data_IF_250411088911
#
_entry.id   IF_250411088911
#
_cell.length_a   1.000
_cell.length_b   1.000
_cell.length_c   1.000
_cell.angle_alpha   90.00
_cell.angle_beta   90.00
_cell.angle_gamma   90.00
#
_symmetry.space_group_name_H-M   'P 1'
#
loop_
_entity.id
_entity.type
_entity.pdbx_description
1 polymer ?
#
# COMPACT_ATOMS: atom_id res chain seq x y z
N UNK A 1 64.59 25.79 38.55
CA UNK A 1 63.78 25.20 39.57
C UNK A 1 62.62 25.38 39.10
N UNK A 2 61.91 23.69 38.83
CA UNK A 2 62.37 22.31 38.56
C UNK A 2 61.53 21.22 38.20
N UNK A 3 62.02 20.34 36.86
CA UNK A 3 61.23 19.27 36.74
C UNK A 3 60.21 18.91 35.60
N UNK A 4 60.33 18.47 34.24
CA UNK A 4 60.58 17.46 33.79
C UNK A 4 59.08 16.48 33.78
N UNK A 5 58.50 16.09 32.59
CA UNK A 5 58.04 14.83 32.11
C UNK A 5 57.04 15.58 30.63
N UNK A 6 57.93 14.76 29.86
CA UNK A 6 58.00 13.72 29.27
C UNK A 6 57.08 13.07 28.15
N UNK A 7 56.77 12.87 27.70
CA UNK A 7 56.40 12.01 25.94
C UNK A 7 54.93 12.04 26.39
N UNK A 8 54.22 12.02 25.56
CA UNK A 8 54.18 10.96 24.08
C UNK A 8 53.28 11.65 23.22
N UNK A 9 53.80 10.88 21.46
CA UNK A 9 52.90 10.70 20.51
C UNK A 9 51.41 10.90 20.37
N UNK A 10 50.80 11.49 19.52
CA UNK A 10 49.61 10.80 18.92
C UNK A 10 49.97 12.10 17.79
N UNK A 11 50.02 11.46 16.65
CA UNK A 11 49.37 12.28 15.25
C UNK A 11 47.98 11.71 15.06
N UNK A 12 47.05 12.65 14.70
CA UNK A 12 45.71 12.11 13.86
C UNK A 12 46.11 13.35 13.02
N UNK A 13 45.72 13.22 12.02
CA UNK A 13 45.72 13.83 10.98
C UNK A 13 43.84 14.04 10.57
N UNK A 14 43.60 15.09 10.90
CA UNK A 14 42.13 15.20 10.84
C UNK A 14 42.03 15.97 9.05
N UNK A 15 42.13 15.85 7.84
CA UNK A 15 41.32 16.02 6.97
C UNK A 15 40.04 16.14 6.64
N UNK A 16 39.43 17.29 7.06
CA UNK A 16 38.30 17.73 6.57
C UNK A 16 37.89 17.90 4.81
N UNK A 17 37.30 17.04 4.33
CA UNK A 17 36.78 17.00 3.05
C UNK A 17 35.25 17.23 2.87
N UNK A 18 34.81 17.89 2.94
CA UNK A 18 33.51 18.10 2.31
C UNK A 18 33.27 17.82 0.99
N UNK A 19 32.09 16.51 0.56
CA UNK A 19 31.63 16.26 -0.63
C UNK A 19 30.27 16.39 -0.58
N UNK A 20 30.02 18.03 -0.52
CA UNK A 20 28.36 18.06 -1.17
C UNK A 20 28.62 17.33 -2.62
N UNK A 21 27.71 15.94 -2.60
CA UNK A 21 27.34 15.48 -4.04
C UNK A 21 26.03 16.25 -4.67
N UNK A 22 26.30 17.42 -5.19
CA UNK A 22 25.63 17.91 -6.28
C UNK A 22 23.94 16.53 -5.94
N UNK A 23 22.76 17.61 -6.10
CA UNK A 23 21.39 17.20 -6.19
C UNK A 23 21.86 17.31 -8.30
N UNK A 24 22.46 16.72 -8.85
CA UNK A 24 22.06 16.44 -10.07
C UNK A 24 20.55 15.97 -10.62
N UNK A 25 20.28 16.98 -11.42
CA UNK A 25 19.21 16.56 -11.97
C UNK A 25 19.64 15.92 -13.16
N UNK A 26 19.73 14.46 -12.99
CA UNK A 26 19.85 13.46 -14.07
C UNK A 26 18.29 13.55 -14.54
N UNK A 27 18.03 13.97 -16.06
CA UNK A 27 17.32 13.63 -16.66
C UNK A 27 17.19 12.21 -17.40
N UNK A 28 16.84 11.51 -16.66
CA UNK A 28 17.46 10.28 -16.45
C UNK A 28 15.89 9.50 -17.20
N UNK A 29 17.44 8.97 -18.66
CA UNK A 29 16.58 7.78 -19.59
C UNK A 29 15.61 6.60 -18.48
N UNK A 30 15.02 5.92 -19.18
CA UNK A 30 13.66 4.71 -18.40
C UNK A 30 14.83 4.04 -17.81
N UNK A 31 15.33 4.01 -16.92
CA UNK A 31 15.90 2.72 -16.03
C UNK A 31 14.84 1.24 -16.40
N UNK A 32 15.61 0.50 -17.62
CA UNK A 32 15.21 -0.59 -17.92
C UNK A 32 15.35 -1.83 -16.29
N UNK A 33 14.17 -2.15 -15.91
CA UNK A 33 13.66 -3.03 -15.37
C UNK A 33 14.45 -3.41 -13.67
N UNK A 34 14.89 -2.52 -13.04
CA UNK A 34 14.90 -2.84 -11.35
C UNK A 34 13.84 -3.65 -10.91
N UNK A 35 14.09 -4.75 -10.60
CA UNK A 35 13.45 -5.91 -10.11
C UNK A 35 13.41 -5.75 -8.63
N UNK A 36 11.72 -5.05 -8.34
CA UNK A 36 11.42 -4.87 -7.36
C UNK A 36 11.25 -5.88 -6.26
N UNK A 37 12.53 -5.80 -4.91
CA UNK A 37 12.53 -6.96 -3.90
C UNK A 37 12.48 -6.60 -2.69
N UNK A 38 11.61 -5.28 -2.62
CA UNK A 38 11.07 -4.67 -0.96
C UNK A 38 10.36 -3.86 -1.54
N UNK A 39 8.96 -4.24 -0.65
CA UNK A 39 7.58 -3.33 -0.68
C UNK A 39 7.13 -2.60 0.59
N UNK A 40 6.34 -1.94 0.96
CA UNK A 40 5.71 -1.43 2.06
C UNK A 40 4.08 -2.11 1.54
N UNK A 41 4.12 -2.79 3.11
CA UNK A 41 2.56 -3.26 3.23
C UNK A 41 2.06 -2.13 4.19
N UNK A 42 0.78 -2.24 3.63
CA UNK A 42 0.04 -1.01 3.95
C UNK A 42 -1.36 -1.62 5.02
N UNK A 43 -1.53 -1.31 5.97
CA UNK A 43 -3.18 -1.80 6.55
C UNK A 43 -3.33 -0.68 6.91
N UNK A 44 -4.47 -0.38 6.22
CA UNK A 44 -5.16 1.39 6.53
C UNK A 44 -6.52 1.17 6.67
N UNK A 45 -6.64 1.96 8.45
CA UNK A 45 -7.67 1.62 8.87
C UNK A 45 -8.65 3.48 8.91
N UNK A 46 -8.28 4.21 7.59
CA UNK A 46 -8.80 5.35 7.61
C UNK A 46 -10.20 4.99 7.16
N UNK A 47 -10.44 4.32 6.77
CA UNK A 47 -12.12 3.98 6.61
C UNK A 47 -12.64 5.68 6.27
N UNK A 48 -12.39 5.95 4.79
CA UNK A 48 -13.21 7.16 4.61
C UNK A 48 -12.46 8.60 4.79
N UNK A 49 -11.71 8.74 6.43
CA UNK A 49 -11.00 9.40 6.96
C UNK A 49 -9.88 9.72 6.17
N UNK A 50 -9.54 11.50 6.52
CA UNK A 50 -8.50 12.15 5.70
C UNK A 50 -7.71 12.25 6.71
N UNK A 51 -8.03 11.53 8.18
CA UNK A 51 -6.66 11.49 8.78
C UNK A 51 -6.20 10.03 8.05
N UNK A 52 -4.80 9.82 8.05
CA UNK A 52 -4.09 8.41 8.17
C UNK A 52 -4.08 7.61 9.53
N UNK A 53 -4.87 6.28 8.99
CA UNK A 53 -4.81 5.71 10.51
C UNK A 53 -4.17 4.25 9.58
N UNK A 54 -3.18 4.15 9.36
CA UNK A 54 -2.41 2.97 8.68
C UNK A 54 -1.27 2.59 9.74
N UNK A 55 -0.99 0.85 9.88
CA UNK A 55 0.04 0.50 9.94
C UNK A 55 0.59 -0.31 8.86
N UNK A 56 2.56 0.35 8.80
CA UNK A 56 2.85 0.08 7.85
C UNK A 56 3.95 -1.79 8.09
N UNK A 57 4.48 -1.95 7.58
CA UNK A 57 5.47 -2.98 7.49
C UNK A 57 6.05 -3.62 5.92
N UNK A 58 7.64 -3.50 6.06
CA UNK A 58 8.37 -3.24 5.17
C UNK A 58 8.28 -4.65 4.72
N UNK A 59 8.30 -5.13 3.21
CA UNK A 59 8.33 -7.06 2.53
C UNK A 59 9.25 -7.00 2.39
N UNK A 60 10.29 -7.88 2.20
CA UNK A 60 11.68 -8.05 1.74
C UNK A 60 11.52 -9.62 0.88
N UNK A 61 11.66 -9.75 -0.23
CA UNK A 61 11.60 -11.06 -1.02
C UNK A 61 12.70 -11.37 -1.66
N UNK A 62 13.20 -12.28 -1.72
CA UNK A 62 14.72 -13.07 -1.98
C UNK A 62 14.52 -12.75 -4.28
N UNK A 63 12.95 -12.94 -4.00
CA UNK A 63 12.67 -12.74 -5.70
C UNK A 63 12.01 -11.49 -6.19
N UNK A 64 11.50 -11.13 -7.71
CA UNK A 64 10.72 -10.61 -7.92
C UNK A 64 9.63 -10.37 -7.41
N UNK A 65 9.03 -9.29 -6.45
CA UNK A 65 7.60 -8.91 -5.73
C UNK A 65 6.36 -8.82 -7.11
N UNK A 66 5.70 -9.94 -6.72
CA UNK A 66 4.59 -9.37 -7.96
C UNK A 66 3.53 -8.88 -6.81
N UNK A 67 2.32 -8.26 -7.41
CA UNK A 67 1.07 -7.40 -6.97
C UNK A 67 0.29 -9.26 -6.65
N UNK A 68 0.85 -10.37 -6.71
CA UNK A 68 -0.33 -11.33 -6.27
C UNK A 68 1.04 -11.38 -4.52
N UNK A 69 1.94 -12.02 -4.97
CA UNK A 69 2.98 -11.88 -3.44
C UNK A 69 2.35 -10.59 -2.39
N UNK A 70 2.17 -9.22 -2.89
CA UNK A 70 1.73 -8.57 -2.17
C UNK A 70 0.13 -8.62 -1.71
N UNK A 71 -0.30 -9.09 -2.20
CA UNK A 71 -1.95 -9.56 -1.63
C UNK A 71 -1.72 -11.08 -0.83
N UNK A 72 -1.15 -12.07 -0.80
CA UNK A 72 -0.82 -12.96 0.17
C UNK A 72 -0.14 -12.73 1.18
N UNK A 73 0.75 -11.42 1.12
CA UNK A 73 1.27 -11.01 2.02
C UNK A 73 0.61 -10.05 3.23
N UNK A 74 -0.35 -9.19 2.78
CA UNK A 74 -1.45 -8.57 3.31
C UNK A 74 -2.23 -9.90 4.22
N UNK A 75 -2.65 -10.66 3.24
CA UNK A 75 -3.11 -11.70 4.20
C UNK A 75 -2.73 -12.46 5.12
N UNK A 76 -1.61 -12.68 4.97
CA UNK A 76 -0.54 -13.17 6.42
C UNK A 76 -0.84 -12.65 7.56
N UNK A 77 -0.36 -11.27 6.66
CA UNK A 77 -0.26 -10.10 7.90
C UNK A 77 -1.86 -9.73 9.03
N UNK A 78 -2.29 -9.92 8.37
CA UNK A 78 -3.98 -9.19 8.61
C UNK A 78 -4.75 -10.15 9.21
N UNK A 79 -4.94 -11.51 8.39
CA UNK A 79 -5.65 -12.56 8.83
C UNK A 79 -6.79 -12.61 7.94
N UNK A 80 -6.76 -11.21 6.90
CA UNK A 80 -7.89 -11.27 5.86
C UNK A 80 -8.04 -12.08 4.89
N UNK A 81 -8.73 -12.58 4.07
CA UNK A 81 -8.66 -13.88 2.88
C UNK A 81 -8.18 -12.42 1.70
N UNK A 82 -7.14 -11.65 1.08
CA UNK A 82 -6.78 -11.11 0.02
C UNK A 82 -6.96 -11.62 -1.32
N UNK A 83 -8.02 -12.65 -1.23
CA UNK A 83 -7.61 -13.69 -2.57
C UNK A 83 -8.10 -12.64 -3.83
N UNK A 84 -7.44 -12.68 -4.76
CA UNK A 84 -7.22 -12.18 -5.82
C UNK A 84 -6.73 -12.45 -7.00
N UNK A 85 -7.47 -12.10 -8.04
CA UNK A 85 -6.66 -12.27 -9.23
C UNK A 85 -5.96 -10.90 -10.19
N UNK A 86 -4.95 -11.09 -10.73
CA UNK A 86 -4.21 -9.85 -10.85
C UNK A 86 -3.68 -10.35 -12.34
N UNK A 87 -4.01 -8.57 -13.20
CA UNK A 87 -3.61 -8.50 -14.57
C UNK A 87 -2.47 -7.32 -14.19
N UNK A 88 -1.49 -7.33 -14.46
CA UNK A 88 -0.92 -6.69 -14.47
C UNK A 88 -0.50 -5.97 -16.42
N UNK A 89 -0.72 -4.70 -16.16
CA UNK A 89 -0.59 -3.84 -17.48
C UNK A 89 0.49 -2.83 -17.71
N UNK A 90 0.41 -2.12 -18.52
CA UNK A 90 1.51 -0.83 -18.69
C UNK A 90 1.62 0.16 -17.43
N UNK A 91 0.30 0.59 -17.70
CA UNK A 91 -0.56 1.90 -16.63
C UNK A 91 -1.21 1.27 -15.78
N UNK A 92 -1.23 -0.19 -15.55
CA UNK A 92 -2.62 -0.13 -14.53
C UNK A 92 -2.32 -1.47 -14.10
N UNK A 93 -3.15 -1.79 -12.91
CA UNK A 93 -3.18 -3.31 -12.40
C UNK A 93 -5.53 -3.39 -11.92
N UNK A 94 -4.89 -4.22 -12.82
CA UNK A 94 -6.51 -4.82 -12.55
C UNK A 94 -6.83 -6.26 -11.41
N UNK A 95 -7.44 -5.75 -10.54
CA UNK A 95 -7.54 -7.07 -9.47
C UNK A 95 -9.22 -7.71 -9.43
N UNK A 96 -9.24 -8.39 -9.42
CA UNK A 96 -10.13 -9.27 -9.66
C UNK A 96 -10.91 -9.79 -8.36
N UNK A 97 -11.46 -9.83 -7.35
CA UNK A 97 -11.81 -10.30 -6.38
C UNK A 97 -12.60 -11.64 -6.23
N UNK A 98 -12.33 -12.10 -5.42
CA UNK A 98 -12.41 -14.09 -6.05
C UNK A 98 -14.24 -13.78 -4.82
N UNK A 99 -14.95 -14.98 -4.90
CA UNK A 99 -16.05 -14.59 -4.29
C UNK A 99 -15.36 -15.21 -2.80
N UNK A 100 -14.60 -16.52 -2.63
CA UNK A 100 -14.13 -16.53 -1.42
C UNK A 100 -13.40 -15.78 -0.48
N UNK A 101 -12.93 -14.47 -1.21
CA UNK A 101 -12.07 -13.58 0.09
C UNK A 101 -12.67 -12.88 0.86
N UNK A 102 -12.59 -12.85 1.60
CA UNK A 102 -13.34 -11.87 2.91
C UNK A 102 -14.06 -10.74 2.53
N UNK A 103 -13.33 -9.74 2.02
CA UNK A 103 -14.07 -8.83 1.12
C UNK A 103 -15.54 -9.26 0.64
N UNK A 104 -15.93 -10.19 -0.35
CA UNK A 104 -16.84 -10.49 -0.53
C UNK A 104 -17.62 -11.45 0.46
N UNK A 105 -17.12 -12.28 1.31
CA UNK A 105 -17.46 -13.61 1.89
C UNK A 105 -18.07 -12.96 3.45
N UNK A 106 -17.32 -12.16 3.60
CA UNK A 106 -17.19 -11.17 4.79
C UNK A 106 -16.29 -12.30 6.26
N UNK A 107 -16.32 -12.08 7.24
CA UNK A 107 -15.52 -13.29 8.54
C UNK A 107 -16.16 -13.96 8.44
N UNK A 108 -17.56 -14.12 8.79
CA UNK A 108 -18.67 -15.20 9.58
C UNK A 108 -18.32 -15.35 10.97
N UNK A 109 -17.82 -16.05 11.53
CA UNK A 109 -18.16 -16.49 13.03
C UNK A 109 -16.68 -16.63 13.68
N UNK A 110 -15.24 -16.55 12.16
CA UNK A 110 -13.89 -16.68 12.37
C UNK A 110 -13.40 -15.71 13.36
N UNK A 111 -12.30 -16.61 13.90
CA UNK A 111 -11.71 -15.75 14.96
C UNK A 111 -10.70 -14.53 14.14
N UNK A 112 -10.75 -13.40 14.77
CA UNK A 112 -10.01 -12.08 14.10
C UNK A 112 -8.67 -11.99 14.78
N UNK A 113 -7.57 -11.67 13.98
CA UNK A 113 -6.35 -11.96 14.47
C UNK A 113 -5.83 -10.74 15.06
N UNK A 114 -5.07 -10.76 16.59
CA UNK A 114 -4.64 -9.77 17.45
C UNK A 114 -4.38 -8.16 16.67
N UNK A 115 -5.48 -7.18 16.64
CA UNK A 115 -4.53 -5.78 16.49
C UNK A 115 -5.33 -5.84 14.98
N UNK A 116 -5.98 -6.36 14.47
CA UNK A 116 -6.75 -6.52 13.61
C UNK A 116 -8.37 -6.78 13.40
N UNK A 117 -8.71 -6.08 14.34
CA UNK A 117 -10.92 -6.22 14.95
C UNK A 117 -11.23 -5.17 13.85
N UNK A 118 -12.43 -5.72 13.36
CA UNK A 118 -13.38 -4.98 12.40
C UNK A 118 -15.01 -5.48 13.32
N UNK A 119 -15.64 -4.38 13.73
CA UNK A 119 -17.17 -4.59 14.38
C UNK A 119 -17.96 -4.44 13.48
N UNK A 120 -17.41 -3.97 12.30
CA UNK A 120 -18.86 -4.57 10.92
C UNK A 120 -17.96 -4.47 9.79
N UNK A 121 -18.95 -5.15 8.58
CA UNK A 121 -18.48 -5.72 6.94
C UNK A 121 -17.91 -4.24 6.19
N UNK A 122 -18.23 -3.28 6.53
CA UNK A 122 -18.18 -2.05 5.87
C UNK A 122 -16.52 -1.83 5.97
N UNK A 123 -16.29 -1.19 6.92
CA UNK A 123 -15.22 -1.02 7.99
C UNK A 123 -14.05 -2.06 7.44
N UNK A 124 -14.17 -3.04 7.55
CA UNK A 124 -13.45 -3.95 7.18
C UNK A 124 -13.51 -4.06 5.68
N UNK A 125 -14.50 -4.15 4.11
CA UNK A 125 -14.45 -3.73 3.23
C UNK A 125 -13.10 -3.00 2.50
N UNK A 126 -13.80 -1.70 3.57
CA UNK A 126 -12.67 0.16 3.00
C UNK A 126 -11.61 -0.58 3.46
N UNK A 127 -11.18 -0.78 4.64
CA UNK A 127 -9.92 -1.56 5.43
C UNK A 127 -8.84 -2.34 3.96
N UNK A 128 -9.66 -3.38 4.06
CA UNK A 128 -9.29 -4.23 2.59
C UNK A 128 -8.79 -3.74 1.40
N UNK A 129 -9.57 -2.80 0.71
CA UNK A 129 -9.68 -2.19 -0.55
C UNK A 129 -8.27 -1.33 -0.22
N UNK A 130 -8.78 -0.65 0.81
CA UNK A 130 -7.69 0.48 0.84
C UNK A 130 -6.23 0.20 1.19
N UNK A 131 -6.46 -0.83 2.04
CA UNK A 131 -4.88 -1.48 2.40
C UNK A 131 -4.22 -2.16 0.93
N UNK A 132 -4.95 -2.80 0.52
CA UNK A 132 -4.23 -3.29 -1.05
C UNK A 132 -3.97 -2.59 -2.38
N UNK A 133 -4.90 -1.44 -2.33
CA UNK A 133 -4.55 0.15 -3.28
C UNK A 133 -3.59 0.66 -2.50
N UNK A 134 -3.14 1.00 -1.55
CA UNK A 134 -2.21 1.68 -0.69
C UNK A 134 -0.72 0.87 -1.20
N UNK A 135 -0.54 -0.39 -1.24
CA UNK A 135 0.00 -1.21 -0.76
C UNK A 135 0.82 -1.73 -2.83
N UNK A 136 -0.60 -1.55 -3.71
CA UNK A 136 0.06 -2.10 -4.88
C UNK A 136 0.70 -0.25 -5.65
N UNK A 137 0.08 0.35 -5.10
CA UNK A 137 0.36 2.19 -5.86
C UNK A 137 1.35 2.42 -5.51
N UNK A 138 1.93 2.17 -3.74
CA UNK A 138 3.23 2.35 -3.52
C UNK A 138 4.40 1.56 -3.75
N UNK A 139 3.95 -0.17 -4.67
CA UNK A 139 5.13 -0.76 -5.07
C UNK A 139 5.43 0.01 -6.60
N UNK A 140 4.17 0.32 -7.16
CA UNK A 140 4.22 -0.55 -8.42
C UNK A 140 3.72 1.09 -9.35
N UNK A 141 3.59 2.02 -8.96
CA UNK A 141 3.07 2.91 -9.29
C UNK A 141 2.36 3.45 -10.72
N UNK A 142 1.21 2.31 -10.37
CA UNK A 142 0.17 2.42 -11.47
C UNK A 142 -1.47 2.37 -10.78
N UNK A 143 -2.45 2.73 -11.72
CA UNK A 143 -3.49 2.76 -11.59
C UNK A 143 -3.95 1.25 -10.99
N UNK A 144 -5.38 1.06 -9.84
CA UNK A 144 -5.39 0.16 -10.04
C UNK A 144 -6.76 -0.04 -9.78
N UNK A 145 -7.54 -1.02 -10.32
CA UNK A 145 -8.94 -0.99 -10.44
C UNK A 145 -9.70 -2.09 -10.11
N UNK A 146 -10.78 -2.28 -9.44
CA UNK A 146 -11.20 -2.96 -8.88
C UNK A 146 -12.67 -3.90 -9.63
N UNK A 147 -12.52 -5.38 -9.53
CA UNK A 147 -13.68 -6.01 -10.31
C UNK A 147 -13.55 -7.49 -9.27
N UNK A 148 -15.00 -8.08 -10.00
CA UNK A 148 -15.38 -9.22 -9.34
C UNK A 148 -15.93 -10.09 -10.25
N UNK A 149 -16.12 -11.40 -10.15
CA UNK A 149 -16.56 -12.23 -10.78
C UNK A 149 -16.24 -12.36 -12.12
N UNK A 150 -14.85 -12.36 -12.75
CA UNK A 150 -14.53 -12.24 -14.38
C UNK A 150 -14.47 -11.27 -14.47
N UNK A 151 -14.46 -10.05 -13.77
CA UNK A 151 -14.16 -8.75 -14.81
C UNK A 151 -15.55 -7.91 -14.27
N UNK A 152 -16.59 -8.47 -13.81
CA UNK A 152 -17.49 -7.45 -13.40
C UNK A 152 -17.03 -6.76 -12.34
N UNK A 153 -18.04 -4.91 -12.29
CA UNK A 153 -18.08 -4.28 -11.65
C UNK A 153 -18.19 -4.82 -10.35
N UNK A 154 -17.20 -4.66 -9.40
CA UNK A 154 -17.04 -4.63 -7.81
C UNK A 154 -18.64 -3.94 -7.44
N UNK A 155 -19.65 -4.89 -6.71
CA UNK A 155 -20.93 -4.57 -5.65
C UNK A 155 -20.64 -5.15 -4.70
N UNK A 156 -21.64 -4.16 -3.68
CA UNK A 156 -21.82 -4.67 -2.50
C UNK A 156 -23.57 -4.05 -2.21
N UNK A 157 -24.47 -5.12 -1.78
CA UNK A 157 -25.50 -4.78 -1.20
C UNK A 157 -25.33 -3.45 -0.14
N UNK A 158 -24.80 -3.46 0.51
CA UNK A 158 -25.07 -2.78 1.87
C UNK A 158 -23.82 -1.65 2.04
N UNK A 159 -22.71 -1.26 1.25
CA UNK A 159 -21.68 -0.80 1.40
C UNK A 159 -21.81 0.68 1.23
N UNK A 160 -21.90 1.16 2.50
CA UNK A 160 -21.87 3.04 2.25
C UNK A 160 -20.83 4.20 2.63
N UNK A 161 -20.42 4.84 1.73
CA UNK A 161 -21.54 5.67 0.94
C UNK A 161 -22.03 5.07 -0.45
N UNK A 162 -21.14 4.40 -1.29
CA UNK A 162 -21.28 3.80 -2.58
C UNK A 162 -20.93 2.34 -2.35
N UNK A 163 -21.76 1.58 -3.12
CA UNK A 163 -22.45 0.38 -4.00
C UNK A 163 -21.84 -0.94 -4.50
N UNK A 164 -21.21 0.57 -5.76
CA UNK A 164 -20.72 -0.24 -6.79
C UNK A 164 -19.31 0.84 -7.75
N UNK A 165 -18.31 0.13 -7.25
CA UNK A 165 -16.93 0.04 -8.55
C UNK A 165 -17.22 0.40 -10.04
N UNK A 166 -17.21 1.37 -10.48
CA UNK A 166 -17.06 0.32 -11.89
C UNK A 166 -15.43 -0.01 -12.11
N UNK A 167 -16.00 -1.08 -13.10
CA UNK A 167 -14.77 -1.75 -13.62
C UNK A 167 -13.72 -0.74 -14.75
N UNK A 168 -14.09 0.09 -15.17
CA UNK A 168 -12.91 1.06 -15.86
C UNK A 168 -13.29 2.63 -14.87
N UNK A 169 -12.67 2.36 -14.05
CA UNK A 169 -12.77 3.48 -13.23
C UNK A 169 -11.88 3.31 -11.88
N UNK A 170 -10.60 4.17 -11.94
CA UNK A 170 -9.44 3.58 -11.31
C UNK A 170 -10.37 3.73 -9.44
N UNK A 171 -9.91 2.87 -8.76
CA UNK A 171 -9.83 3.27 -7.11
C UNK A 171 -8.95 4.35 -6.54
N UNK A 172 -10.23 5.03 -5.94
CA UNK A 172 -9.65 6.79 -5.62
C UNK A 172 -9.10 6.04 -3.90
N UNK A 173 -9.39 5.32 -3.29
CA UNK A 173 -9.73 5.48 -1.62
C UNK A 173 -10.93 5.56 -1.21
N UNK A 174 -11.28 5.04 -0.12
CA UNK A 174 -12.35 5.53 0.87
C UNK A 174 -12.03 6.84 0.96
N UNK A 175 -11.18 8.10 1.14
CA UNK A 175 -11.49 9.22 1.65
C UNK A 175 -12.30 10.12 0.59
N UNK A 176 -11.69 9.54 -0.90
CA UNK A 176 -12.17 10.06 -2.16
C UNK A 176 -13.90 10.36 -1.90
N UNK A 177 -14.33 8.71 -2.24
CA UNK A 177 -15.92 8.27 -1.78
C UNK A 177 -16.89 8.77 -0.88
N UNK A 178 -16.25 9.02 0.63
CA UNK A 178 -16.69 9.74 1.46
C UNK A 178 -16.61 10.67 1.38
N UNK A 179 -15.64 11.50 0.88
CA UNK A 179 -15.66 13.17 0.34
C UNK A 179 -16.66 13.62 -0.50
N UNK A 180 -17.33 13.15 -1.74
CA UNK A 180 -18.05 13.18 -2.65
C UNK A 180 -19.55 12.33 -2.57
N UNK A 181 -20.10 12.08 -1.26
CA UNK A 181 -21.23 11.11 -0.56
C UNK A 181 -22.29 12.22 -0.62
N UNK A 182 -21.68 13.53 -0.18
CA UNK A 182 -22.79 14.57 -0.11
C UNK A 182 -23.29 15.80 -1.04
N UNK A 183 -22.80 14.87 -2.21
CA UNK A 183 -24.10 15.60 -3.59
C UNK A 183 -23.59 16.87 -3.69
N UNK A 184 -22.33 17.65 -3.65
CA UNK A 184 -21.75 18.67 -4.54
C UNK A 184 -21.10 17.90 -5.98
N UNK A 185 -21.96 17.32 -6.43
CA UNK A 185 -21.23 17.07 -7.55
C UNK A 185 -22.48 18.47 -8.50
N UNK A 186 -21.62 19.73 -7.90
CA UNK A 186 -21.95 21.04 -9.08
C UNK A 186 -20.82 20.64 -10.73
N UNK A 187 -21.44 19.27 -11.16
CA UNK A 187 -21.31 19.26 -12.76
C UNK A 187 -21.07 20.64 -13.40
N UNK A 188 -20.34 21.72 -13.13
CA UNK A 188 -20.03 22.49 -14.26
C UNK A 188 -19.08 22.14 -15.43
#
# INVERSE_FOLDING_TARGET
MGKRFCSYLLAAVLVFLLSATTVHADSGRPVKGRVLTSAVLVADFANGSVNPNEKTRVYNSKKAITPEELASALSRWTGLDFTVKITLKKDAILVDWAPGSTLISNLDDREQKKGFHFFDADSMRWFMMDSLWRTLKGAFDKEVYYTMNGGKQLEFDDLSPIKVFPADVPYMGSPFYFAHSDGRGDME
#
